data_IF_096390929683
#
_entry.id   IF_096390929683
#
_cell.length_a   1.000
_cell.length_b   1.000
_cell.length_c   1.000
_cell.angle_alpha   90.00
_cell.angle_beta   90.00
_cell.angle_gamma   90.00
#
_symmetry.space_group_name_H-M   'P 1'
#
loop_
_entity.id
_entity.type
_entity.pdbx_description
1 polymer ?
2 non-polymer ?
3 non-polymer ?
4 water ?
#
# COMPACT_ATOMS: atom_id res chain seq x y z
N UNK A 5 -3.35 24.54 -24.33
CA UNK A 5 -3.28 23.73 -23.08
C UNK A 5 -2.90 24.60 -21.85
N UNK A 6 -3.49 24.27 -20.69
CA UNK A 6 -3.43 25.10 -19.48
C UNK A 6 -4.61 26.07 -19.30
N UNK A 7 -4.70 26.72 -18.11
CA UNK A 7 -3.69 26.63 -17.03
C UNK A 7 -3.81 25.37 -16.17
N UNK A 8 -2.67 24.72 -15.97
CA UNK A 8 -2.52 23.69 -14.97
C UNK A 8 -1.34 24.18 -14.15
N UNK A 9 -1.16 23.71 -12.95
CA UNK A 9 0.05 23.98 -12.21
C UNK A 9 1.04 22.86 -12.45
N UNK A 10 2.31 23.13 -12.13
CA UNK A 10 3.34 22.11 -12.30
C UNK A 10 3.04 20.99 -11.32
N UNK A 11 2.44 21.32 -10.19
CA UNK A 11 1.95 20.29 -9.26
C UNK A 11 0.94 19.35 -9.89
N UNK A 12 -0.03 19.88 -10.64
CA UNK A 12 -0.98 19.06 -11.41
C UNK A 12 -0.26 18.12 -12.38
N UNK A 13 0.67 18.67 -13.14
CA UNK A 13 1.49 17.88 -14.06
C UNK A 13 2.27 16.74 -13.37
N UNK A 14 2.83 16.99 -12.18
CA UNK A 14 3.55 15.94 -11.38
C UNK A 14 2.61 14.86 -10.91
N UNK A 15 1.41 15.25 -10.48
CA UNK A 15 0.41 14.25 -10.06
C UNK A 15 -0.11 13.34 -11.19
N UNK A 16 -0.27 13.89 -12.38
CA UNK A 16 -0.63 13.10 -13.57
C UNK A 16 0.46 12.11 -13.96
N UNK A 17 1.72 12.55 -13.93
CA UNK A 17 2.87 11.64 -14.08
C UNK A 17 2.92 10.48 -13.10
N UNK A 18 2.60 10.75 -11.81
CA UNK A 18 2.54 9.71 -10.77
C UNK A 18 1.36 8.78 -10.99
N UNK A 19 0.23 9.35 -11.39
CA UNK A 19 -0.98 8.63 -11.72
C UNK A 19 -0.64 7.33 -12.45
N UNK A 20 0.40 7.35 -13.28
CA UNK A 20 0.72 6.24 -14.19
C UNK A 20 1.51 5.11 -13.52
N UNK A 21 2.03 5.35 -12.33
CA UNK A 21 3.09 4.48 -11.81
C UNK A 21 2.49 3.52 -10.84
N UNK A 22 3.38 2.62 -10.42
CA UNK A 22 3.08 1.54 -9.50
C UNK A 22 4.13 1.49 -8.41
N UNK A 23 3.78 0.94 -7.28
CA UNK A 23 4.65 0.93 -6.09
C UNK A 23 5.15 -0.52 -5.93
N UNK A 24 6.46 -0.67 -6.07
CA UNK A 24 7.13 -1.95 -6.02
C UNK A 24 6.98 -2.58 -4.64
N UNK A 25 7.08 -3.91 -4.64
CA UNK A 25 6.96 -4.75 -3.47
C UNK A 25 8.31 -5.24 -2.95
N UNK A 26 9.39 -5.06 -3.71
CA UNK A 26 10.67 -5.75 -3.44
C UNK A 26 10.70 -7.27 -3.69
N UNK A 27 9.56 -7.82 -4.05
CA UNK A 27 9.48 -9.13 -4.71
C UNK A 27 9.21 -8.96 -6.21
N UNK A 28 10.20 -9.26 -7.03
CA UNK A 28 10.10 -9.30 -8.50
C UNK A 28 8.86 -10.15 -8.94
N UNK A 29 8.62 -11.26 -8.25
CA UNK A 29 7.47 -12.12 -8.56
C UNK A 29 6.12 -11.46 -8.19
N UNK A 30 6.01 -10.86 -7.03
CA UNK A 30 4.80 -10.08 -6.74
C UNK A 30 4.55 -8.94 -7.76
N UNK A 31 5.63 -8.26 -8.15
CA UNK A 31 5.55 -7.13 -9.05
C UNK A 31 5.01 -7.61 -10.39
N UNK A 32 5.48 -8.78 -10.85
CA UNK A 32 5.06 -9.30 -12.16
C UNK A 32 3.56 -9.58 -12.21
N UNK A 33 3.00 -10.13 -11.15
CA UNK A 33 1.58 -10.46 -11.21
C UNK A 33 0.72 -9.24 -10.92
N UNK A 34 1.27 -8.21 -10.33
CA UNK A 34 0.54 -6.99 -10.09
C UNK A 34 0.54 -6.03 -11.28
N UNK A 35 1.33 -6.30 -12.30
CA UNK A 35 1.51 -5.33 -13.40
C UNK A 35 2.61 -4.29 -13.23
N UNK A 36 3.54 -4.51 -12.29
CA UNK A 36 4.67 -3.58 -11.97
C UNK A 36 4.66 -3.20 -10.47
N UNK A 37 3.52 -3.43 -9.83
CA UNK A 37 3.31 -3.16 -8.46
C UNK A 37 1.86 -2.76 -8.17
N UNK A 38 1.64 -2.23 -6.99
CA UNK A 38 0.36 -1.61 -6.59
C UNK A 38 0.10 -0.29 -7.35
N UNK A 39 -0.92 -0.27 -8.25
CA UNK A 39 -1.15 0.88 -9.11
C UNK A 39 -1.83 2.05 -8.41
N UNK A 40 -1.38 3.27 -8.69
CA UNK A 40 -2.04 4.47 -8.21
C UNK A 40 -3.30 4.74 -9.01
N UNK A 41 -4.22 5.45 -8.33
CA UNK A 41 -5.61 5.72 -8.73
C UNK A 41 -6.56 4.53 -8.59
N UNK A 42 -6.10 3.42 -7.99
CA UNK A 42 -6.88 2.20 -7.95
C UNK A 42 -6.85 1.76 -6.53
N UNK A 43 -7.80 0.89 -6.16
CA UNK A 43 -7.81 0.22 -4.83
C UNK A 43 -7.25 -1.21 -4.97
N UNK A 44 -6.30 -1.57 -4.13
CA UNK A 44 -5.76 -2.90 -4.16
C UNK A 44 -6.04 -3.52 -2.83
N UNK A 45 -6.40 -4.80 -2.85
CA UNK A 45 -6.79 -5.49 -1.65
C UNK A 45 -5.93 -6.72 -1.34
N UNK A 46 -5.42 -6.80 -0.11
CA UNK A 46 -4.64 -7.91 0.32
C UNK A 46 -5.38 -8.74 1.38
N UNK A 47 -5.72 -9.97 1.01
CA UNK A 47 -6.48 -10.90 1.80
C UNK A 47 -5.58 -12.02 2.28
N UNK A 48 -5.97 -12.56 3.42
CA UNK A 48 -5.37 -13.78 3.89
C UNK A 48 -5.50 -13.92 5.39
N UNK A 49 -5.25 -15.14 5.80
CA UNK A 49 -5.31 -15.59 7.14
C UNK A 49 -4.31 -14.89 8.03
N UNK A 50 -4.43 -15.07 9.34
CA UNK A 50 -3.54 -14.28 10.19
C UNK A 50 -2.13 -14.76 10.01
N UNK A 51 -1.16 -13.86 9.91
CA UNK A 51 0.24 -14.26 9.87
C UNK A 51 0.84 -14.46 8.50
N UNK A 52 0.01 -14.38 7.48
CA UNK A 52 0.44 -14.51 6.10
C UNK A 52 1.30 -13.31 5.64
N UNK A 53 1.17 -12.13 6.22
CA UNK A 53 2.03 -10.97 5.81
C UNK A 53 1.36 -9.75 5.19
N UNK A 54 0.08 -9.60 5.46
CA UNK A 54 -0.69 -8.41 5.10
C UNK A 54 -0.02 -7.12 5.62
N UNK A 55 0.28 -7.13 6.89
CA UNK A 55 0.85 -5.97 7.53
C UNK A 55 2.33 -5.80 7.03
N UNK A 56 3.09 -6.87 7.00
CA UNK A 56 4.45 -6.77 6.45
C UNK A 56 4.49 -6.11 5.06
N UNK A 57 3.62 -6.58 4.16
CA UNK A 57 3.53 -6.05 2.80
C UNK A 57 3.03 -4.58 2.78
N UNK A 58 2.05 -4.30 3.62
CA UNK A 58 1.60 -2.94 3.83
C UNK A 58 2.72 -2.04 4.23
N UNK A 59 3.51 -2.50 5.16
CA UNK A 59 4.62 -1.70 5.63
C UNK A 59 5.66 -1.60 4.52
N UNK A 60 5.88 -2.67 3.77
CA UNK A 60 6.84 -2.62 2.68
C UNK A 60 6.39 -1.57 1.64
N UNK A 61 5.10 -1.56 1.30
CA UNK A 61 4.56 -0.58 0.40
C UNK A 61 4.69 0.88 0.91
N UNK A 62 4.47 1.08 2.21
CA UNK A 62 4.57 2.39 2.85
C UNK A 62 5.99 2.93 2.84
N UNK A 63 6.95 2.02 2.82
CA UNK A 63 8.35 2.37 2.69
C UNK A 63 8.67 2.58 1.21
N UNK A 64 8.26 1.64 0.37
CA UNK A 64 8.61 1.69 -1.05
C UNK A 64 8.09 2.90 -1.82
N UNK A 65 6.91 3.41 -1.45
CA UNK A 65 6.29 4.58 -2.18
C UNK A 65 7.22 5.79 -2.12
N UNK A 66 8.12 5.73 -1.13
CA UNK A 66 9.08 6.85 -0.85
C UNK A 66 10.39 6.78 -1.58
N UNK A 67 10.61 5.70 -2.32
CA UNK A 67 11.80 5.57 -3.12
C UNK A 67 11.91 6.73 -4.15
N UNK A 68 13.10 7.31 -4.29
CA UNK A 68 13.16 8.43 -5.19
C UNK A 68 12.94 8.09 -6.66
N UNK A 69 12.60 9.14 -7.42
CA UNK A 69 12.37 9.06 -8.85
C UNK A 69 13.64 8.54 -9.53
N UNK A 70 14.80 9.07 -9.14
CA UNK A 70 16.07 8.64 -9.76
C UNK A 70 16.45 7.18 -9.48
N UNK A 71 15.65 6.44 -8.70
CA UNK A 71 15.79 4.99 -8.53
C UNK A 71 14.55 4.30 -9.03
N UNK A 72 13.78 4.99 -9.86
CA UNK A 72 12.59 4.40 -10.46
C UNK A 72 11.32 4.46 -9.64
N UNK A 73 11.36 5.16 -8.49
CA UNK A 73 10.18 5.20 -7.62
C UNK A 73 9.15 6.33 -7.78
N UNK A 74 8.11 6.25 -6.96
CA UNK A 74 7.04 7.20 -6.89
C UNK A 74 7.43 8.43 -6.10
N UNK A 75 8.35 8.28 -5.15
CA UNK A 75 8.81 9.42 -4.35
C UNK A 75 7.64 10.19 -3.68
N UNK A 76 6.67 9.47 -3.13
CA UNK A 76 5.53 10.04 -2.40
C UNK A 76 5.56 9.62 -0.92
N UNK A 77 4.53 9.94 -0.16
CA UNK A 77 4.43 9.59 1.25
C UNK A 77 3.22 8.72 1.47
N UNK A 78 3.05 8.22 2.68
CA UNK A 78 2.03 7.24 2.93
C UNK A 78 1.19 7.65 4.11
N UNK A 79 -0.08 7.24 4.12
CA UNK A 79 -0.90 7.32 5.35
C UNK A 79 -1.10 5.87 5.73
N UNK A 80 -0.96 5.50 7.00
CA UNK A 80 -1.19 4.14 7.42
C UNK A 80 -2.25 4.18 8.44
N UNK A 81 -3.42 3.59 8.14
CA UNK A 81 -4.53 3.58 9.08
C UNK A 81 -4.65 2.25 9.76
N UNK A 82 -4.34 2.21 11.04
CA UNK A 82 -4.27 0.92 11.77
C UNK A 82 -5.54 0.76 12.54
N UNK A 83 -6.32 -0.25 12.23
CA UNK A 83 -7.61 -0.43 12.93
C UNK A 83 -7.54 -1.55 13.98
N UNK A 84 -6.39 -2.22 14.08
CA UNK A 84 -6.24 -3.39 14.97
C UNK A 84 -5.26 -3.27 16.15
N UNK A 85 -4.27 -2.38 16.06
CA UNK A 85 -3.25 -2.22 17.12
C UNK A 85 -2.15 -3.26 16.98
N UNK A 86 -1.29 -3.35 17.98
CA UNK A 86 -0.14 -4.26 17.92
C UNK A 86 0.76 -3.91 16.74
N UNK A 87 0.89 -2.62 16.50
CA UNK A 87 1.83 -2.13 15.51
C UNK A 87 3.29 -2.19 16.09
N UNK A 88 4.19 -2.75 15.31
CA UNK A 88 5.55 -2.79 15.66
C UNK A 88 6.31 -1.80 14.81
N UNK A 89 6.57 -0.67 15.43
CA UNK A 89 7.44 0.36 14.90
C UNK A 89 8.80 -0.20 14.46
N UNK A 90 9.38 -1.15 15.19
CA UNK A 90 10.73 -1.65 14.87
C UNK A 90 10.81 -2.43 13.51
N UNK A 91 9.71 -3.08 13.13
CA UNK A 91 9.66 -3.68 11.83
C UNK A 91 9.80 -2.64 10.74
N UNK A 92 9.14 -1.51 10.86
CA UNK A 92 9.25 -0.48 9.80
C UNK A 92 10.65 0.04 9.71
N UNK A 93 11.39 0.06 10.85
CA UNK A 93 12.81 0.41 10.88
C UNK A 93 13.61 -0.58 10.08
N UNK A 94 13.34 -1.85 10.27
CA UNK A 94 14.15 -2.88 9.60
C UNK A 94 13.95 -2.74 8.09
N UNK A 95 12.70 -2.65 7.69
CA UNK A 95 12.30 -2.55 6.29
C UNK A 95 12.83 -1.28 5.62
N UNK A 96 12.61 -0.16 6.27
CA UNK A 96 13.13 1.09 5.79
C UNK A 96 14.63 1.08 5.62
N UNK A 97 15.32 0.52 6.61
CA UNK A 97 16.77 0.41 6.55
C UNK A 97 17.26 -0.42 5.33
N UNK A 98 16.58 -1.50 5.01
CA UNK A 98 17.00 -2.32 3.90
C UNK A 98 16.75 -1.62 2.55
N UNK A 99 15.68 -0.80 2.49
CA UNK A 99 15.33 -0.03 1.29
C UNK A 99 16.33 1.11 1.12
N UNK A 100 16.67 1.82 2.18
CA UNK A 100 17.80 2.77 2.10
C UNK A 100 19.12 2.13 1.56
N UNK A 101 19.59 1.06 2.22
CA UNK A 101 20.78 0.23 1.77
C UNK A 101 20.72 -0.12 0.29
N UNK A 102 19.56 -0.56 -0.16
CA UNK A 102 19.39 -0.96 -1.54
C UNK A 102 19.59 0.23 -2.54
N UNK A 103 19.11 1.42 -2.19
CA UNK A 103 19.38 2.60 -3.02
C UNK A 103 20.81 3.13 -2.87
N UNK A 104 21.37 3.04 -1.68
CA UNK A 104 22.78 3.42 -1.48
C UNK A 104 23.67 2.57 -2.41
N UNK A 105 23.26 1.33 -2.67
CA UNK A 105 24.06 0.41 -3.50
C UNK A 105 24.08 0.87 -4.96
N UNK A 106 22.93 1.32 -5.43
CA UNK A 106 22.75 1.72 -6.81
C UNK A 106 23.45 3.02 -7.07
N UNK A 107 23.32 3.94 -6.11
CA UNK A 107 24.03 5.23 -6.18
C UNK A 107 25.55 5.12 -6.24
N UNK A 108 26.10 4.22 -5.40
CA UNK A 108 27.57 3.93 -5.36
C UNK A 108 28.08 3.14 -6.59
N UNK A 109 27.46 1.99 -6.86
CA UNK A 109 27.64 1.22 -8.11
C UNK A 109 27.09 2.12 -9.21
N UNK A 110 27.31 1.78 -10.49
CA UNK A 110 26.54 2.40 -11.58
C UNK A 110 26.25 3.88 -11.19
N UNK A 111 27.25 4.72 -11.44
CA UNK A 111 27.44 5.98 -10.69
C UNK A 111 26.74 7.20 -11.31
N UNK A 112 25.93 7.88 -10.50
CA UNK A 112 25.23 9.12 -10.89
C UNK A 112 25.27 10.20 -9.79
N UNK A 113 25.87 11.35 -10.08
CA UNK A 113 26.04 12.44 -9.10
C UNK A 113 24.73 13.18 -8.70
N UNK A 114 23.57 12.64 -9.06
CA UNK A 114 22.28 13.07 -8.49
C UNK A 114 21.66 11.99 -7.55
N UNK A 115 22.04 10.73 -7.74
CA UNK A 115 21.71 9.66 -6.79
C UNK A 115 22.50 9.86 -5.48
N UNK A 116 23.69 10.46 -5.58
CA UNK A 116 24.50 10.86 -4.41
C UNK A 116 23.92 12.09 -3.71
N UNK A 117 23.24 12.94 -4.48
CA UNK A 117 22.47 14.05 -3.91
C UNK A 117 21.22 13.53 -3.18
N UNK A 118 20.50 12.56 -3.76
CA UNK A 118 19.29 12.02 -3.06
C UNK A 118 19.68 11.28 -1.80
N UNK A 119 20.80 10.54 -1.85
CA UNK A 119 21.27 9.80 -0.67
C UNK A 119 21.52 10.71 0.50
N UNK A 120 21.84 11.97 0.20
CA UNK A 120 21.99 12.95 1.25
C UNK A 120 20.75 12.94 2.15
N UNK A 121 19.57 12.80 1.54
CA UNK A 121 18.29 12.98 2.26
C UNK A 121 17.50 11.71 2.46
N UNK A 122 17.83 10.65 1.72
CA UNK A 122 17.11 9.35 1.86
C UNK A 122 17.75 8.50 2.97
N UNK A 123 17.22 8.64 4.19
CA UNK A 123 17.64 7.85 5.36
C UNK A 123 16.45 7.07 5.87
N UNK A 124 16.74 6.12 6.75
CA UNK A 124 15.74 5.37 7.46
C UNK A 124 14.77 6.33 8.19
N UNK A 125 15.30 7.31 8.91
CA UNK A 125 14.45 8.32 9.54
C UNK A 125 13.56 9.12 8.54
N UNK A 126 14.12 9.64 7.45
CA UNK A 126 13.24 10.37 6.51
C UNK A 126 12.12 9.45 6.00
N UNK A 127 12.38 8.16 5.89
CA UNK A 127 11.30 7.22 5.52
C UNK A 127 10.19 7.05 6.56
N UNK A 128 10.57 6.93 7.82
CA UNK A 128 9.61 6.90 8.92
C UNK A 128 8.85 8.23 9.07
N UNK A 129 9.51 9.33 8.74
CA UNK A 129 8.85 10.63 8.78
C UNK A 129 7.78 10.77 7.66
N UNK A 130 7.94 10.05 6.57
CA UNK A 130 7.05 10.14 5.42
C UNK A 130 5.86 9.18 5.50
N UNK A 131 5.69 8.53 6.66
CA UNK A 131 4.54 7.68 6.89
C UNK A 131 3.65 8.23 8.03
N UNK A 132 2.40 8.56 7.73
CA UNK A 132 1.52 9.24 8.70
C UNK A 132 0.57 8.24 9.27
N UNK A 133 0.59 8.06 10.56
CA UNK A 133 -0.03 6.92 11.15
C UNK A 133 -1.24 7.36 11.93
N UNK A 134 -2.35 6.66 11.76
CA UNK A 134 -3.53 6.92 12.59
C UNK A 134 -3.99 5.59 13.18
N UNK A 135 -4.46 5.61 14.41
CA UNK A 135 -5.09 4.46 15.03
C UNK A 135 -6.59 4.67 15.13
N UNK A 136 -7.39 3.82 14.50
CA UNK A 136 -8.86 3.75 14.78
C UNK A 136 -9.24 2.52 15.56
N UNK A 137 -10.18 2.69 16.50
CA UNK A 137 -10.59 1.61 17.39
C UNK A 137 -11.94 1.03 17.06
N UNK A 138 -12.74 1.75 16.28
CA UNK A 138 -14.00 1.20 15.81
C UNK A 138 -14.37 1.74 14.44
N UNK A 139 -15.45 1.20 13.86
CA UNK A 139 -15.97 1.67 12.58
C UNK A 139 -16.39 3.14 12.53
N UNK A 140 -16.99 3.68 13.61
CA UNK A 140 -17.40 5.09 13.62
C UNK A 140 -16.16 5.97 13.55
N UNK A 141 -15.10 5.66 14.28
CA UNK A 141 -13.84 6.46 14.17
C UNK A 141 -13.24 6.40 12.76
N UNK A 142 -13.28 5.22 12.16
CA UNK A 142 -12.78 5.00 10.83
C UNK A 142 -13.60 5.81 9.84
N UNK A 143 -14.92 5.73 9.91
CA UNK A 143 -15.75 6.57 9.04
C UNK A 143 -15.43 8.07 9.17
N UNK A 144 -15.25 8.55 10.40
CA UNK A 144 -15.00 10.00 10.68
C UNK A 144 -13.63 10.43 10.14
N UNK A 145 -12.62 9.59 10.34
CA UNK A 145 -11.28 9.84 9.78
C UNK A 145 -11.27 9.97 8.25
N UNK A 146 -11.92 9.03 7.57
CA UNK A 146 -12.02 9.05 6.11
C UNK A 146 -12.74 10.31 5.60
N UNK A 147 -13.83 10.69 6.24
CA UNK A 147 -14.50 11.96 5.94
C UNK A 147 -13.50 13.14 6.03
N UNK A 148 -12.49 12.99 6.87
CA UNK A 148 -11.52 14.06 7.16
C UNK A 148 -10.32 14.08 6.22
N UNK A 149 -10.12 12.99 5.49
CA UNK A 149 -9.00 12.90 4.59
C UNK A 149 -8.90 13.88 3.43
N UNK A 150 -10.01 14.28 2.80
CA UNK A 150 -9.79 15.30 1.78
C UNK A 150 -8.98 16.50 2.29
N UNK A 151 -9.23 16.91 3.53
CA UNK A 151 -8.53 18.04 4.13
C UNK A 151 -7.09 17.66 4.37
N UNK A 152 -6.89 16.52 5.03
CA UNK A 152 -5.54 16.12 5.32
C UNK A 152 -4.72 16.11 4.02
N UNK A 153 -5.34 15.68 2.93
CA UNK A 153 -4.61 15.40 1.69
C UNK A 153 -4.37 16.67 0.87
N UNK A 154 -5.21 17.66 1.08
CA UNK A 154 -4.97 18.99 0.51
C UNK A 154 -3.74 19.58 1.16
N UNK A 155 -3.58 19.38 2.47
CA UNK A 155 -2.39 19.85 3.20
C UNK A 155 -1.20 18.99 2.96
N UNK A 156 -1.40 17.77 2.45
CA UNK A 156 -0.29 16.88 2.21
C UNK A 156 -0.31 16.26 0.80
N UNK A 157 -0.10 17.08 -0.24
CA UNK A 157 -0.22 16.45 -1.55
C UNK A 157 0.86 15.41 -1.83
N UNK A 158 1.82 15.24 -0.91
CA UNK A 158 2.88 14.24 -1.05
C UNK A 158 2.25 12.88 -0.97
N UNK A 159 1.11 12.74 -0.31
CA UNK A 159 0.52 11.39 -0.11
C UNK A 159 0.13 10.62 -1.37
N UNK A 160 0.75 9.45 -1.58
CA UNK A 160 0.54 8.62 -2.78
C UNK A 160 0.00 7.25 -2.45
N UNK A 161 -0.20 6.97 -1.17
CA UNK A 161 -0.66 5.67 -0.76
C UNK A 161 -1.44 5.86 0.49
N UNK A 162 -2.57 5.16 0.59
CA UNK A 162 -3.28 5.08 1.86
C UNK A 162 -3.51 3.61 2.15
N UNK A 163 -3.04 3.16 3.30
CA UNK A 163 -3.25 1.81 3.78
C UNK A 163 -4.36 1.82 4.85
N UNK A 164 -5.30 0.89 4.74
CA UNK A 164 -6.19 0.62 5.85
C UNK A 164 -5.93 -0.84 6.21
N UNK A 165 -5.33 -1.03 7.39
CA UNK A 165 -4.91 -2.31 7.88
C UNK A 165 -5.67 -2.53 9.19
N UNK A 166 -6.84 -3.19 9.22
CA UNK A 166 -7.55 -3.78 8.10
C UNK A 166 -8.87 -3.17 7.94
N UNK A 167 -9.44 -3.40 6.78
CA UNK A 167 -10.75 -2.88 6.50
C UNK A 167 -11.80 -3.71 7.21
N UNK A 168 -11.56 -5.02 7.31
CA UNK A 168 -12.53 -5.97 7.86
C UNK A 168 -12.65 -5.95 9.38
N UNK A 169 -11.56 -5.65 10.09
CA UNK A 169 -11.58 -5.73 11.55
C UNK A 169 -12.70 -4.87 12.22
N UNK A 170 -12.83 -3.60 11.88
CA UNK A 170 -13.91 -2.86 12.52
C UNK A 170 -15.33 -3.27 12.08
N UNK A 171 -15.47 -4.16 11.10
CA UNK A 171 -16.79 -4.69 10.70
C UNK A 171 -17.04 -6.16 11.05
N UNK A 172 -16.22 -6.72 11.93
CA UNK A 172 -16.34 -8.13 12.25
C UNK A 172 -17.47 -8.40 13.20
N UNK A 173 -17.99 -7.38 13.88
CA UNK A 173 -19.11 -7.60 14.81
C UNK A 173 -20.52 -7.54 14.14
N UNK A 174 -21.45 -8.28 14.74
CA UNK A 174 -22.87 -8.18 14.43
C UNK A 174 -23.36 -6.73 14.44
N UNK A 175 -24.04 -6.30 13.38
CA UNK A 175 -24.90 -5.09 13.45
C UNK A 175 -26.34 -5.53 13.59
N UNK A 176 -27.11 -4.82 14.43
CA UNK A 176 -28.58 -5.02 14.53
C UNK A 176 -29.21 -4.81 13.17
N UNK A 177 -28.89 -3.65 12.60
CA UNK A 177 -29.33 -3.25 11.28
C UNK A 177 -28.28 -3.63 10.23
N UNK A 178 -28.50 -4.76 9.57
CA UNK A 178 -27.65 -5.24 8.46
C UNK A 178 -27.63 -4.34 7.18
N UNK A 179 -28.80 -3.84 6.80
CA UNK A 179 -28.91 -2.85 5.73
C UNK A 179 -27.96 -1.66 5.96
N UNK A 180 -27.76 -1.28 7.22
CA UNK A 180 -26.80 -0.25 7.59
C UNK A 180 -25.39 -0.75 7.36
N UNK A 181 -25.10 -2.00 7.66
CA UNK A 181 -23.72 -2.47 7.49
C UNK A 181 -23.24 -2.33 6.07
N UNK A 182 -24.02 -2.79 5.10
CA UNK A 182 -23.61 -2.73 3.68
C UNK A 182 -23.58 -1.31 3.15
N UNK A 183 -24.54 -0.48 3.54
CA UNK A 183 -24.53 0.96 3.25
C UNK A 183 -23.19 1.59 3.59
N UNK A 184 -22.80 1.39 4.85
CA UNK A 184 -21.54 1.90 5.34
C UNK A 184 -20.34 1.31 4.60
N UNK A 185 -20.44 0.05 4.14
CA UNK A 185 -19.27 -0.58 3.51
C UNK A 185 -19.19 -0.18 2.08
N UNK A 186 -20.33 -0.10 1.39
CA UNK A 186 -20.41 0.45 0.03
C UNK A 186 -20.01 1.92 -0.01
N UNK A 187 -20.38 2.72 1.00
CA UNK A 187 -19.90 4.10 1.15
C UNK A 187 -18.37 4.24 1.34
N UNK A 188 -17.76 3.46 2.20
CA UNK A 188 -16.28 3.48 2.30
C UNK A 188 -15.55 3.20 1.01
N UNK A 189 -16.02 2.19 0.31
CA UNK A 189 -15.48 1.90 -1.00
C UNK A 189 -15.59 3.12 -1.94
N UNK A 190 -16.78 3.69 -2.11
CA UNK A 190 -16.95 4.89 -2.92
C UNK A 190 -16.07 6.04 -2.40
N UNK A 191 -15.94 6.22 -1.09
CA UNK A 191 -15.03 7.22 -0.53
C UNK A 191 -13.62 6.89 -0.95
N UNK A 192 -13.22 5.64 -0.85
CA UNK A 192 -11.86 5.30 -1.26
C UNK A 192 -11.58 5.49 -2.77
N UNK A 193 -12.53 5.11 -3.60
CA UNK A 193 -12.41 5.29 -5.05
C UNK A 193 -12.24 6.75 -5.37
N UNK A 194 -13.02 7.57 -4.68
CA UNK A 194 -13.00 9.01 -4.91
C UNK A 194 -11.65 9.65 -4.58
N UNK A 195 -11.08 9.28 -3.44
CA UNK A 195 -9.78 9.76 -2.99
C UNK A 195 -8.65 9.34 -3.95
N UNK A 196 -8.68 8.07 -4.36
CA UNK A 196 -7.62 7.50 -5.19
C UNK A 196 -7.56 8.25 -6.49
N UNK A 197 -8.72 8.63 -6.98
CA UNK A 197 -8.83 9.25 -8.31
C UNK A 197 -8.54 10.74 -8.22
N UNK A 198 -9.13 11.43 -7.25
CA UNK A 198 -9.06 12.89 -7.18
C UNK A 198 -7.75 13.34 -6.60
N UNK A 199 -7.14 12.52 -5.73
CA UNK A 199 -5.83 12.84 -5.18
C UNK A 199 -4.70 12.02 -5.76
N UNK A 200 -5.00 11.19 -6.75
CA UNK A 200 -3.94 10.43 -7.49
C UNK A 200 -2.98 9.64 -6.62
N UNK A 201 -3.55 8.68 -5.92
CA UNK A 201 -2.82 7.85 -4.98
C UNK A 201 -3.40 6.46 -5.00
N UNK A 202 -2.69 5.51 -4.41
CA UNK A 202 -3.15 4.14 -4.28
C UNK A 202 -3.86 3.94 -2.94
N UNK A 203 -4.92 3.16 -2.94
CA UNK A 203 -5.57 2.76 -1.71
C UNK A 203 -5.34 1.27 -1.56
N UNK A 204 -4.79 0.90 -0.39
CA UNK A 204 -4.40 -0.43 -0.18
C UNK A 204 -5.14 -0.90 1.02
N UNK A 205 -6.02 -1.90 0.84
CA UNK A 205 -6.89 -2.41 1.93
C UNK A 205 -6.54 -3.82 2.29
N UNK A 206 -6.45 -4.04 3.57
CA UNK A 206 -6.15 -5.35 4.17
C UNK A 206 -7.48 -6.03 4.64
N UNK A 207 -7.59 -7.34 4.51
CA UNK A 207 -8.83 -7.99 4.85
C UNK A 207 -8.62 -9.43 5.32
N UNK A 208 -9.32 -9.85 6.39
CA UNK A 208 -9.23 -11.22 6.96
C UNK A 208 -10.09 -12.25 6.24
N UNK A 209 -11.29 -11.85 5.83
CA UNK A 209 -12.37 -12.82 5.46
C UNK A 209 -11.96 -13.74 4.31
N UNK A 210 -11.31 -13.15 3.31
CA UNK A 210 -10.96 -13.90 2.12
C UNK A 210 -9.57 -14.54 2.38
N UNK A 211 -9.57 -15.85 2.36
CA UNK A 211 -8.43 -16.64 2.70
C UNK A 211 -8.29 -17.63 1.52
N UNK A 212 -7.35 -18.56 1.59
CA UNK A 212 -7.27 -19.64 0.57
C UNK A 212 -8.21 -20.84 0.93
N UNK A 213 -9.32 -20.53 1.60
CA UNK A 213 -10.39 -21.49 1.90
C UNK A 213 -11.76 -20.90 1.46
N UNK A 214 -11.90 -19.57 1.54
CA UNK A 214 -13.07 -18.88 0.98
C UNK A 214 -12.98 -18.90 -0.54
N UNK A 230 -22.67 -7.81 -2.33
CA UNK A 230 -21.40 -8.24 -1.73
C UNK A 230 -20.26 -7.23 -2.02
N UNK A 231 -19.08 -7.49 -1.43
CA UNK A 231 -17.94 -6.56 -1.35
C UNK A 231 -16.78 -6.99 -2.25
N UNK A 232 -15.94 -6.04 -2.65
CA UNK A 232 -14.77 -6.35 -3.47
C UNK A 232 -14.90 -5.89 -4.91
N UNK A 233 -16.12 -5.55 -5.31
CA UNK A 233 -16.42 -5.00 -6.64
C UNK A 233 -15.54 -3.81 -7.03
N UNK A 234 -15.29 -2.94 -6.04
CA UNK A 234 -14.47 -1.71 -6.16
C UNK A 234 -12.93 -1.96 -6.22
N UNK A 235 -12.49 -3.10 -5.74
CA UNK A 235 -11.06 -3.45 -5.83
C UNK A 235 -10.72 -3.81 -7.24
N UNK A 236 -9.67 -3.21 -7.76
CA UNK A 236 -9.19 -3.51 -9.10
C UNK A 236 -8.31 -4.75 -9.02
N UNK A 237 -7.50 -4.86 -7.97
CA UNK A 237 -6.69 -6.06 -7.72
C UNK A 237 -7.02 -6.64 -6.36
N UNK A 238 -7.17 -7.94 -6.27
CA UNK A 238 -7.25 -8.65 -5.01
C UNK A 238 -6.20 -9.76 -4.99
N UNK A 239 -5.32 -9.70 -4.00
CA UNK A 239 -4.23 -10.67 -3.80
C UNK A 239 -4.58 -11.49 -2.61
N UNK A 240 -4.40 -12.80 -2.66
CA UNK A 240 -4.61 -13.62 -1.45
C UNK A 240 -3.25 -14.16 -1.07
N UNK A 241 -2.88 -13.97 0.18
CA UNK A 241 -1.59 -14.43 0.66
C UNK A 241 -1.85 -15.65 1.53
N UNK A 242 -1.09 -16.71 1.29
CA UNK A 242 -1.26 -17.99 2.02
C UNK A 242 0.00 -18.84 2.10
N UNK A 243 -0.16 -19.94 2.81
CA UNK A 243 0.87 -20.91 2.98
C UNK A 243 0.55 -22.14 2.17
N UNK A 244 1.59 -22.77 1.69
CA UNK A 244 1.50 -24.08 1.08
C UNK A 244 2.78 -24.79 1.42
N UNK A 245 2.64 -25.95 2.06
CA UNK A 245 3.78 -26.68 2.64
C UNK A 245 4.52 -25.72 3.60
N UNK A 246 5.83 -25.55 3.45
CA UNK A 246 6.51 -24.66 4.37
C UNK A 246 6.81 -23.28 3.78
N UNK A 247 6.25 -22.95 2.62
CA UNK A 247 6.48 -21.63 1.99
C UNK A 247 5.26 -20.72 1.87
N UNK A 248 5.51 -19.43 1.64
CA UNK A 248 4.44 -18.40 1.44
C UNK A 248 4.15 -18.19 -0.06
N UNK A 249 2.87 -18.00 -0.42
CA UNK A 249 2.49 -17.72 -1.82
C UNK A 249 1.48 -16.55 -1.89
N UNK A 250 1.49 -15.86 -3.02
CA UNK A 250 0.45 -14.83 -3.29
C UNK A 250 -0.32 -15.29 -4.51
N UNK A 251 -1.61 -15.45 -4.34
CA UNK A 251 -2.50 -15.65 -5.48
C UNK A 251 -3.06 -14.33 -5.99
N UNK A 252 -2.92 -14.08 -7.27
CA UNK A 252 -3.65 -12.99 -7.91
C UNK A 252 -5.14 -13.40 -8.11
N UNK A 253 -6.00 -13.12 -7.14
CA UNK A 253 -7.35 -13.66 -7.18
C UNK A 253 -8.28 -12.85 -8.09
N UNK A 254 -8.05 -11.56 -8.22
CA UNK A 254 -8.80 -10.70 -9.17
C UNK A 254 -7.79 -9.72 -9.75
N UNK A 255 -7.88 -9.44 -11.05
CA UNK A 255 -7.00 -8.47 -11.71
C UNK A 255 -7.62 -8.08 -13.04
N UNK A 256 -7.08 -7.04 -13.73
CA UNK A 256 -7.56 -6.74 -15.07
C UNK A 256 -7.37 -7.88 -16.11
N UNK A 257 -6.30 -8.69 -15.98
CA UNK A 257 -6.06 -9.81 -16.94
C UNK A 257 -7.02 -11.00 -16.70
N UNK A 258 -7.49 -11.15 -15.46
CA UNK A 258 -8.44 -12.18 -15.04
C UNK A 258 -7.81 -13.57 -14.94
N UNK A 259 -6.49 -13.65 -14.79
CA UNK A 259 -5.83 -14.97 -14.68
C UNK A 259 -5.13 -15.28 -13.33
N UNK A 260 -5.54 -16.39 -12.74
CA UNK A 260 -5.23 -16.74 -11.36
C UNK A 260 -3.92 -17.54 -11.27
N UNK A 261 -2.86 -16.78 -11.06
CA UNK A 261 -1.48 -17.24 -10.91
C UNK A 261 -1.07 -17.11 -9.45
N UNK A 262 -0.46 -18.16 -8.88
CA UNK A 262 0.21 -18.05 -7.55
C UNK A 262 1.73 -18.07 -7.67
N UNK A 263 2.38 -17.13 -6.98
CA UNK A 263 3.83 -17.03 -6.96
C UNK A 263 4.36 -17.11 -5.52
N UNK A 264 5.54 -17.68 -5.34
CA UNK A 264 6.14 -17.72 -4.02
C UNK A 264 6.77 -16.43 -3.53
N UNK A 265 6.79 -16.24 -2.23
CA UNK A 265 7.49 -15.11 -1.66
C UNK A 265 7.95 -15.52 -0.27
N UNK A 266 8.89 -14.74 0.27
CA UNK A 266 9.20 -14.90 1.69
C UNK A 266 9.22 -13.53 2.37
N UNK A 267 9.13 -13.58 3.68
CA UNK A 267 9.36 -12.44 4.50
C UNK A 267 10.67 -12.61 5.25
N UNK A 268 11.43 -11.54 5.33
CA UNK A 268 12.80 -11.51 5.83
C UNK A 268 12.92 -10.30 6.80
N UNK A 269 14.06 -10.18 7.48
CA UNK A 269 14.22 -9.04 8.35
C UNK A 269 14.21 -7.75 7.48
N UNK A 270 14.78 -7.83 6.29
CA UNK A 270 14.69 -6.77 5.27
C UNK A 270 13.25 -6.44 4.76
N UNK A 271 12.31 -7.37 4.93
CA UNK A 271 10.98 -7.22 4.36
C UNK A 271 10.55 -8.32 3.39
N UNK A 272 9.63 -7.95 2.48
CA UNK A 272 9.08 -8.84 1.44
C UNK A 272 10.12 -9.03 0.37
N UNK A 273 10.52 -10.28 0.12
CA UNK A 273 11.58 -10.58 -0.86
C UNK A 273 11.20 -11.81 -1.70
N UNK A 274 11.87 -12.04 -2.82
CA UNK A 274 11.73 -13.28 -3.55
C UNK A 274 12.33 -14.47 -2.74
N UNK A 275 11.88 -15.68 -3.04
CA UNK A 275 12.53 -16.88 -2.50
C UNK A 275 13.98 -17.09 -2.99
N UNK A 276 14.29 -16.72 -4.23
CA UNK A 276 15.64 -16.99 -4.85
C UNK A 276 16.23 -18.43 -4.62
X LIG B 1 -1.76 -7.77 10.39
X LIG C 1 -0.78 -10.47 9.15
X LIG C 1 -1.69 -11.10 10.19
X LIG C 1 -0.65 -8.96 9.20
X LIG C 1 -1.24 -11.05 7.85
X LIG C 1 1.98 -9.98 9.53
X LIG C 1 1.88 -9.42 10.89
X LIG C 1 2.20 -9.03 8.36
X LIG C 1 0.73 -10.95 9.36
X LIG C 1 3.07 -11.12 9.46
X LIG C 1 3.58 -11.68 10.65
X LIG C 1 4.55 -12.73 10.12
X LIG C 1 5.72 -12.08 9.67
X LIG C 1 4.96 -13.75 11.16
X LIG C 1 4.26 -14.96 10.87
X LIG C 1 6.36 -14.04 10.86
X LIG C 1 6.17 -15.25 10.11
X LIG C 1 6.84 -12.92 9.95
X LIG C 1 7.84 -12.02 10.50
X LIG C 1 7.65 -11.00 11.37
X LIG C 1 8.83 -10.38 11.60
X LIG C 1 9.77 -11.03 10.87
X LIG C 1 11.22 -10.91 10.64
X LIG C 1 11.95 -9.97 11.25
X LIG C 1 11.81 -11.77 9.80
X LIG C 1 11.12 -12.75 9.16
X LIG C 1 9.81 -12.91 9.30
X LIG C 1 9.11 -12.09 10.13
#
# INVERSE_FOLDING_TARGET
MQDTSGPVTILDLLKDERSQLSIVTFSEQLDQILGGGVPLTKITEICGAPGVGKTQLSMQLSVDVQIPKCFGGVEGQAIYIDTEGSFIVDRVVDIATATVQHCQHIASIENNAEQADSMQSLTMESILEGIHYFRCHDYVQLLALVHTLPDFLKQHPQICLIVVDSIAFPFRHHFEDYALRTRLLNGLAQSFIKLAVDFKLAVLLTNQMTTKISASQQETSHLIPALGESWGHSSTIRLILYWQEKSRYALLYKSPSHKQISVPFQITTAGIRDVCPTSGLEHHHHHH
MG MG
ADP PB O1B O2B O3B PA O1A O2A O3A O5' C5' C4' O4' C3' O3' C2' O2' C1' N9 C8 N7 C5 C6 N6 N1 C2 N3 C4
#
